data_IF_177103661174
#
_entry.id   IF_177103661174
#
_cell.length_a   1.000
_cell.length_b   1.000
_cell.length_c   1.000
_cell.angle_alpha   90.00
_cell.angle_beta   90.00
_cell.angle_gamma   90.00
#
_symmetry.space_group_name_H-M   'P 1'
#
loop_
_entity.id
_entity.type
_entity.pdbx_description
1 polymer ?
#
# COMPACT_ATOMS: atom_id res chain seq x y z
N UNK A 1 -9.92 -14.29 14.62
CA UNK A 1 -11.11 -14.57 13.56
C UNK A 1 -10.55 -13.89 12.08
N UNK A 2 -10.27 -14.21 10.55
CA UNK A 2 -10.05 -13.89 9.98
C UNK A 2 -10.49 -12.70 9.00
N UNK A 3 -10.06 -11.67 8.89
CA UNK A 3 -10.44 -10.48 7.83
C UNK A 3 -10.70 -10.81 6.83
N UNK A 4 -12.03 -10.89 6.32
CA UNK A 4 -12.64 -11.27 4.86
C UNK A 4 -13.30 -9.66 4.37
N UNK A 5 -13.09 -9.73 3.03
CA UNK A 5 -13.99 -8.91 2.24
C UNK A 5 -13.78 -9.39 0.88
N UNK A 6 -15.35 -9.92 0.66
CA UNK A 6 -16.53 -10.15 -0.44
C UNK A 6 -16.66 -9.28 -1.25
N UNK A 7 -16.43 -9.07 -2.37
CA UNK A 7 -17.13 -8.13 -3.39
C UNK A 7 -17.83 -8.60 -4.73
N UNK A 8 -18.80 -8.76 -5.57
CA UNK A 8 -19.59 -8.61 -6.02
C UNK A 8 -20.30 -7.53 -6.88
N UNK A 9 -19.85 -7.77 -7.91
CA UNK A 9 -20.15 -6.98 -9.06
C UNK A 9 -20.24 -4.99 -8.45
N UNK A 10 -18.69 -4.82 -8.05
CA UNK A 10 -18.73 -3.17 -7.80
C UNK A 10 -17.65 -2.43 -8.60
N UNK A 11 -18.02 -1.65 -9.24
CA UNK A 11 -16.96 -0.57 -10.14
C UNK A 11 -16.57 -1.47 -11.24
N UNK A 12 -15.16 -2.19 -11.39
CA UNK A 12 -14.51 -2.86 -12.13
C UNK A 12 -13.96 -4.29 -11.64
N UNK A 13 -14.72 -4.42 -10.55
CA UNK A 13 -15.00 -5.64 -9.58
C UNK A 13 -15.89 -6.35 -9.45
N UNK A 14 -16.19 -7.69 -11.18
CA UNK A 14 -17.00 -8.52 -10.89
C UNK A 14 -17.50 -9.97 -9.46
N UNK A 15 -16.01 -9.80 -9.35
CA UNK A 15 -16.03 -11.17 -8.35
C UNK A 15 -14.90 -10.79 -7.01
N UNK A 16 -14.94 -11.16 -6.05
CA UNK A 16 -13.59 -11.30 -5.05
C UNK A 16 -13.56 -12.15 -3.64
N UNK A 17 -13.25 -12.36 -3.59
CA UNK A 17 -12.88 -13.38 -1.74
C UNK A 17 -11.35 -13.15 -1.41
N UNK A 18 -11.50 -12.15 -0.80
CA UNK A 18 -9.83 -11.82 0.14
C UNK A 18 -10.16 -12.16 1.35
N UNK A 19 -8.76 -13.00 1.34
CA UNK A 19 -8.58 -12.91 2.76
C UNK A 19 -7.00 -11.81 3.30
N UNK A 20 -7.59 -11.15 4.60
CA UNK A 20 -6.42 -9.93 4.87
C UNK A 20 -5.36 -10.90 6.15
N UNK A 21 -4.44 -10.39 5.84
CA UNK A 21 -3.55 -11.03 7.03
C UNK A 21 -2.48 -9.67 7.10
N UNK A 22 -1.49 -9.83 7.94
CA UNK A 22 -0.39 -8.56 8.07
C UNK A 22 0.26 -8.01 7.33
N UNK A 23 0.47 -9.42 5.89
CA UNK A 23 0.52 -8.20 4.62
C UNK A 23 0.05 -9.14 3.95
N UNK A 24 -0.84 -8.20 3.17
CA UNK A 24 -1.53 -8.30 1.71
C UNK A 24 -1.08 -7.46 0.68
N UNK A 25 -0.56 -8.40 -0.70
CA UNK A 25 -0.57 -8.02 -1.81
C UNK A 25 -1.39 -7.59 -2.61
N UNK A 26 -1.76 -6.89 -3.47
CA UNK A 26 -2.79 -6.41 -4.55
C UNK A 26 -1.69 -5.91 -6.17
N UNK A 27 -1.69 -6.90 -6.70
CA UNK A 27 -0.90 -6.39 -8.44
C UNK A 27 -1.97 -7.15 -9.16
N UNK A 28 -2.21 -5.81 -10.69
CA UNK A 28 -2.33 -6.65 -11.55
C UNK A 28 -2.95 -4.97 -12.46
N UNK A 29 -3.48 -4.94 -13.96
CA UNK A 29 -3.25 -4.00 -14.51
C UNK A 29 -3.63 -2.88 -14.04
N UNK A 30 -3.07 -1.63 -14.81
CA UNK A 30 -3.90 -0.40 -14.54
C UNK A 30 -5.68 -0.36 -14.99
N UNK A 31 -6.22 -0.03 -13.96
CA UNK A 31 -7.71 0.02 -14.00
C UNK A 31 -8.82 -1.10 -13.28
N UNK A 32 -7.34 -2.02 -12.71
CA UNK A 32 -8.34 -3.23 -12.59
C UNK A 32 -9.15 -3.67 -11.36
N UNK A 33 -8.72 -2.22 -10.56
CA UNK A 33 -9.64 -2.22 -9.89
C UNK A 33 -8.92 -2.52 -8.26
N UNK A 34 -7.59 -2.43 -8.30
CA UNK A 34 -6.19 -2.15 -6.94
C UNK A 34 -6.95 -1.58 -6.13
N UNK A 35 -7.08 0.18 -6.80
CA UNK A 35 -7.59 1.02 -5.80
C UNK A 35 -8.92 1.42 -4.89
N UNK A 36 -9.65 0.17 -5.95
CA UNK A 36 -11.35 0.10 -4.97
C UNK A 36 -11.12 -0.76 -3.99
N UNK A 37 -10.10 -1.75 -3.96
CA UNK A 37 -9.92 -2.83 -2.58
C UNK A 37 -9.24 -1.94 -1.62
N UNK A 38 -8.43 -1.63 -2.39
CA UNK A 38 -7.65 -0.47 -0.81
C UNK A 38 -8.48 -0.13 -0.29
N UNK A 39 -9.27 1.24 -1.02
CA UNK A 39 -10.59 1.65 -0.43
C UNK A 39 -11.33 1.22 0.42
N UNK A 40 -11.84 0.14 -0.46
CA UNK A 40 -12.92 -0.77 0.49
C UNK A 40 -12.59 -1.01 2.26
N UNK A 41 -11.22 -1.64 1.94
CA UNK A 41 -10.73 -2.48 3.12
C UNK A 41 -10.26 -0.89 4.07
N UNK A 42 -9.86 0.32 3.61
CA UNK A 42 -9.34 1.29 4.74
C UNK A 42 -11.02 2.01 5.27
N UNK A 43 -12.01 1.92 4.33
CA UNK A 43 -13.27 2.36 4.54
C UNK A 43 -13.79 1.18 6.03
N UNK A 44 -13.74 0.38 5.46
CA UNK A 44 -14.26 -0.95 6.45
C UNK A 44 -13.81 -1.21 7.83
N UNK A 45 -12.36 -0.82 7.67
CA UNK A 45 -11.79 -1.05 9.12
C UNK A 45 -11.61 0.25 9.94
N UNK A 46 -11.66 1.37 9.00
CA UNK A 46 -11.84 2.57 9.98
C UNK A 46 -13.47 2.97 10.51
N UNK A 47 -14.07 2.33 10.21
CA UNK A 47 -15.50 2.46 10.45
C UNK A 47 -15.76 2.75 11.33
N UNK A 48 -16.21 3.59 12.54
CA UNK A 48 -16.20 3.53 13.86
C UNK A 48 -18.27 3.71 14.16
N UNK A 49 -18.15 3.05 15.38
CA UNK A 49 -19.38 3.11 15.55
C UNK A 49 -20.43 4.71 15.69
N UNK A 50 -21.47 4.55 15.28
CA UNK A 50 -22.43 5.49 15.53
C UNK A 50 -23.45 4.73 15.75
N UNK A 51 -25.02 5.39 15.56
CA UNK A 51 -26.22 4.81 16.17
C UNK A 51 -26.71 4.03 14.92
N UNK A 52 -27.51 2.82 14.85
CA UNK A 52 -28.13 2.36 13.61
C UNK A 52 -28.49 3.14 13.00
N UNK A 53 -29.22 4.16 13.04
CA UNK A 53 -30.35 5.42 12.68
C UNK A 53 -29.27 6.09 10.97
N UNK A 54 -28.22 6.69 12.17
CA UNK A 54 -27.08 7.25 11.05
C UNK A 54 -26.17 6.52 10.33
N UNK A 55 -25.88 4.98 10.57
CA UNK A 55 -24.89 4.16 10.11
C UNK A 55 -24.75 4.55 8.75
N UNK A 56 -26.00 4.21 8.09
CA UNK A 56 -25.88 3.67 6.49
C UNK A 56 -25.75 5.45 5.65
N UNK A 57 -26.29 6.27 6.03
CA UNK A 57 -25.73 7.64 5.45
C UNK A 57 -24.61 7.94 5.87
N UNK A 58 -24.10 8.00 6.92
CA UNK A 58 -22.73 7.91 6.87
C UNK A 58 -21.56 7.42 6.63
N UNK A 59 -21.88 6.16 6.37
CA UNK A 59 -21.05 5.24 5.38
C UNK A 59 -21.01 5.03 4.00
N UNK A 60 -22.70 5.70 3.52
CA UNK A 60 -22.48 6.32 2.03
C UNK A 60 -21.86 7.52 2.03
N UNK A 61 -21.53 8.43 2.91
CA UNK A 61 -21.21 10.12 2.95
C UNK A 61 -19.23 9.38 2.42
N UNK A 62 -18.80 8.38 3.19
CA UNK A 62 -17.36 8.01 3.04
C UNK A 62 -17.36 7.41 1.54
N UNK A 63 -17.94 6.47 1.39
CA UNK A 63 -17.87 6.28 -0.34
C UNK A 63 -18.13 7.60 -1.12
N UNK A 64 -18.63 8.26 -0.99
CA UNK A 64 -18.41 9.54 -1.41
C UNK A 64 -17.37 10.42 -1.69
N UNK A 65 -16.48 10.63 -0.83
CA UNK A 65 -15.41 10.84 0.23
C UNK A 65 -14.11 10.38 -1.00
N UNK A 66 -14.51 8.82 -0.88
CA UNK A 66 -13.57 8.22 -1.77
C UNK A 66 -13.81 7.86 -2.95
N UNK A 67 -14.78 8.76 -3.81
CA UNK A 67 -15.12 9.50 -5.26
C UNK A 67 -15.87 7.50 -5.55
N UNK A 68 -16.38 6.47 -4.94
CA UNK A 68 -16.79 5.63 -5.38
C UNK A 68 -18.11 4.75 -5.32
N UNK A 69 -18.32 5.99 -4.95
CA UNK A 69 -20.50 6.01 -4.67
C UNK A 69 -21.19 5.22 -6.02
N UNK A 70 -20.72 6.21 -7.55
CA UNK A 70 -21.10 5.53 -8.63
C UNK A 70 -20.95 4.28 -8.95
N UNK A 71 -19.52 3.11 -7.89
CA UNK A 71 -19.29 1.53 -8.28
C UNK A 71 -20.68 0.88 -8.35
N UNK A 72 -21.43 1.21 -7.42
CA UNK A 72 -22.71 0.42 -6.89
C UNK A 72 -23.84 0.23 -8.08
N UNK A 73 -24.10 -0.72 -8.27
CA UNK A 73 -25.48 -1.52 -9.40
C UNK A 73 -26.16 -2.07 -8.24
N UNK A 74 -27.69 -2.59 -9.32
CA UNK A 74 -28.53 -3.33 -8.46
C UNK A 74 -28.13 -4.95 -8.05
N UNK A 75 -26.88 -5.39 -8.75
CA UNK A 75 -26.12 -6.07 -8.14
C UNK A 75 -25.05 -6.19 -7.23
N UNK A 76 -24.87 -5.23 -6.91
CA UNK A 76 -24.16 -4.86 -6.04
C UNK A 76 -23.99 -5.96 -4.26
N UNK A 77 -22.86 -6.41 -4.11
CA UNK A 77 -22.63 -7.11 -2.67
C UNK A 77 -21.57 -7.31 -2.50
N UNK A 78 -21.72 -6.35 -0.77
CA UNK A 78 -20.20 -5.93 -0.50
C UNK A 78 -19.89 -6.79 1.08
N UNK A 79 -19.40 -7.37 1.64
CA UNK A 79 -19.23 -7.70 2.73
C UNK A 79 -17.84 -7.96 3.45
N UNK A 80 -17.30 -7.61 4.38
CA UNK A 80 -16.32 -7.41 5.23
C UNK A 80 -17.13 -7.83 6.69
N UNK A 81 -15.87 -9.03 7.14
CA UNK A 81 -16.16 -9.65 8.07
C UNK A 81 -14.62 -9.19 9.01
N UNK A 82 -14.54 -9.56 10.62
CA UNK A 82 -13.53 -9.58 11.08
C UNK A 82 -13.77 -10.45 12.39
N UNK A 83 -13.03 -10.48 13.24
CA UNK A 83 -13.42 -10.48 15.06
C UNK A 83 -14.40 -9.57 15.51
N UNK A 84 -14.18 -8.08 14.75
CA UNK A 84 -14.54 -6.92 16.00
C UNK A 84 -16.07 -6.89 14.86
N UNK A 85 -16.48 -6.86 13.92
CA UNK A 85 -17.21 -6.58 12.90
C UNK A 85 -17.57 -7.00 11.56
N UNK A 86 -18.61 -7.05 11.58
CA UNK A 86 -19.02 -7.96 10.55
C UNK A 86 -20.23 -6.22 9.51
N UNK A 87 -20.01 -6.18 8.19
CA UNK A 87 -20.85 -4.79 7.20
C UNK A 87 -21.20 -5.55 6.42
N UNK A 88 -22.34 -5.68 6.00
CA UNK A 88 -23.05 -6.24 4.79
C UNK A 88 -23.55 -5.49 3.91
N UNK A 89 -23.22 -4.67 2.21
CA UNK A 89 -24.01 -4.03 1.58
C UNK A 89 -24.81 -5.03 0.43
N UNK A 90 -26.35 -5.15 0.75
CA UNK A 90 -27.07 -6.16 -0.09
C UNK A 90 -28.29 -5.49 -0.62
N UNK A 91 -28.69 -5.31 -1.50
CA UNK A 91 -30.30 -5.31 -1.80
C UNK A 91 -30.67 -3.95 -1.76
N UNK A 92 -29.38 -2.79 -1.95
CA UNK A 92 -29.32 -1.03 -1.83
C UNK A 92 -29.08 -1.21 -0.08
N UNK A 93 -29.04 -2.01 0.79
CA UNK A 93 -28.83 -1.41 1.71
C UNK A 93 -27.81 -2.09 2.46
N UNK A 94 -26.86 -1.19 3.65
CA UNK A 94 -25.95 -2.01 4.70
C UNK A 94 -26.68 -2.41 5.79
N UNK A 95 -26.62 -3.58 6.25
CA UNK A 95 -26.34 -4.34 7.52
C UNK A 95 -24.99 -4.57 8.54
N UNK A 96 -25.45 -4.29 9.83
CA UNK A 96 -24.09 -3.98 10.73
C UNK A 96 -24.32 -5.23 11.85
N UNK A 97 -23.30 -5.86 12.02
CA UNK A 97 -23.10 -6.90 13.27
C UNK A 97 -21.70 -5.93 13.83
N UNK A 98 -21.89 -5.14 15.31
CA UNK A 98 -20.91 -4.62 15.96
C UNK A 98 -20.19 -5.84 17.53
N UNK A 99 -19.33 -6.42 17.43
CA UNK A 99 -18.83 -7.05 18.34
C UNK A 99 -17.83 -6.86 19.53
N UNK A 100 -17.16 -5.50 18.73
CA UNK A 100 -16.28 -4.62 19.62
C UNK A 100 -15.62 -3.41 18.87
N UNK A 101 -15.16 -2.57 20.08
CA UNK A 101 -14.70 -1.16 19.60
C UNK A 101 -13.44 -1.48 19.05
N UNK A 102 -13.11 -1.00 17.71
CA UNK A 102 -11.78 -1.36 16.96
C UNK A 102 -10.62 -0.38 17.69
N UNK A 103 -9.37 -1.03 18.48
CA UNK A 103 -8.57 -0.25 18.71
C UNK A 103 -7.27 0.18 17.59
N UNK A 104 -7.60 -0.49 16.45
CA UNK A 104 -6.92 -0.34 14.89
C UNK A 104 -7.29 0.97 14.30
N UNK A 105 -5.87 1.58 13.91
CA UNK A 105 -6.50 2.86 12.92
C UNK A 105 -6.05 2.40 11.57
N UNK A 106 -6.63 2.69 10.23
CA UNK A 106 -5.93 2.79 9.49
C UNK A 106 -5.80 3.79 8.62
N UNK A 107 -4.68 3.53 8.07
CA UNK A 107 -4.01 4.97 7.48
C UNK A 107 -3.76 5.02 5.26
N UNK A 108 -4.42 5.06 5.00
CA UNK A 108 -4.72 4.82 3.42
C UNK A 108 -3.49 6.26 2.82
N UNK A 109 -2.51 5.39 1.90
CA UNK A 109 -2.07 6.16 1.92
C UNK A 109 -2.19 6.30 -0.64
N UNK A 110 -2.18 7.06 -0.44
CA UNK A 110 -3.29 7.28 -2.05
C UNK A 110 -1.42 7.37 -3.46
N UNK A 111 -1.83 7.01 -4.34
CA UNK A 111 -0.93 6.70 -5.43
C UNK A 111 -0.54 8.44 -5.76
N UNK A 112 -1.49 9.29 -5.87
CA UNK A 112 -1.39 10.89 -6.34
C UNK A 112 -0.38 11.37 -4.96
N UNK A 113 0.04 10.76 -3.84
CA UNK A 113 0.91 11.32 -2.96
C UNK A 113 2.19 12.23 -3.27
N UNK A 114 2.41 12.39 -4.48
CA UNK A 114 3.42 12.76 -5.29
C UNK A 114 3.28 14.37 -5.09
N UNK A 115 2.16 14.41 -5.91
CA UNK A 115 2.02 16.31 -5.92
C UNK A 115 1.91 16.81 -4.40
N UNK A 116 2.27 16.32 -3.37
CA UNK A 116 2.38 17.20 -1.84
C UNK A 116 3.36 17.91 -1.84
N UNK A 117 4.67 16.92 -2.52
CA UNK A 117 6.21 17.59 -2.45
C UNK A 117 5.69 18.66 -3.34
N UNK A 118 4.97 19.26 -4.72
CA UNK A 118 4.91 20.12 -5.68
C UNK A 118 3.81 21.32 -5.24
N UNK A 119 2.77 21.07 -4.62
CA UNK A 119 1.99 21.83 -3.92
C UNK A 119 1.97 22.43 -2.45
N UNK A 120 2.98 21.47 -1.22
CA UNK A 120 2.69 21.56 -0.17
C UNK A 120 2.44 22.93 0.69
N UNK A 121 3.57 24.15 -0.07
CA UNK A 121 2.85 25.08 0.20
C UNK A 121 1.70 25.99 -0.08
N UNK A 122 1.38 25.59 -1.35
CA UNK A 122 0.17 25.87 -2.08
C UNK A 122 -1.55 24.96 -1.48
N UNK A 123 -1.45 24.40 -0.49
CA UNK A 123 -2.59 23.43 -0.31
C UNK A 123 -3.50 24.18 0.30
N UNK A 124 -2.96 25.13 1.31
CA UNK A 124 -4.22 25.87 2.20
C UNK A 124 -5.14 26.82 0.97
N UNK A 125 -4.30 27.38 0.23
CA UNK A 125 -4.80 28.14 -0.95
C UNK A 125 -5.40 27.89 -1.53
N UNK A 126 -4.91 26.19 -2.16
CA UNK A 126 -6.18 25.45 -3.10
C UNK A 126 -7.39 25.19 -1.92
N UNK A 127 -7.23 25.01 -1.07
CA UNK A 127 -8.48 24.47 -0.15
C UNK A 127 -9.42 25.67 -0.16
N UNK A 128 -9.09 27.15 0.17
CA UNK A 128 -10.04 27.69 0.40
C UNK A 128 -9.96 28.49 -1.14
N UNK A 129 -9.58 28.02 -2.18
CA UNK A 129 -10.01 28.28 -3.26
C UNK A 129 -10.91 26.78 -3.68
N UNK A 130 -11.36 26.33 -3.03
CA UNK A 130 -12.79 25.20 -3.02
C UNK A 130 -12.09 23.93 -4.47
N UNK A 131 -11.15 24.15 -4.44
CA UNK A 131 -10.33 23.23 -5.27
C UNK A 131 -10.77 21.46 -4.99
N UNK A 132 -11.07 20.83 -6.11
CA UNK A 132 -11.65 19.86 -5.86
C UNK A 132 -10.17 18.61 -5.48
N UNK A 133 -9.72 18.60 -4.02
CA UNK A 133 -8.68 18.27 -3.62
C UNK A 133 -9.55 16.61 -3.02
N UNK A 134 -8.82 15.32 -3.24
CA UNK A 134 -9.09 14.02 -2.38
C UNK A 134 -9.08 14.20 -0.76
N UNK A 135 -9.98 14.20 0.05
CA UNK A 135 -10.11 14.13 1.39
C UNK A 135 -8.49 13.55 1.83
N UNK A 136 -8.60 12.18 1.53
CA UNK A 136 -7.36 10.90 1.50
C UNK A 136 -5.61 11.78 0.99
N UNK A 137 -5.74 12.90 0.05
CA UNK A 137 -4.68 13.28 -0.19
C UNK A 137 -4.27 14.65 1.01
N UNK A 138 -5.22 15.12 1.48
CA UNK A 138 -5.32 16.04 2.29
C UNK A 138 -5.00 15.48 3.63
N UNK A 139 -5.75 14.56 4.03
CA UNK A 139 -4.93 13.63 5.49
C UNK A 139 -3.77 13.30 5.20
N UNK A 140 -2.98 13.00 4.06
CA UNK A 140 -1.95 12.47 3.81
C UNK A 140 -1.21 13.88 3.74
N UNK A 141 -1.40 14.76 3.23
CA UNK A 141 -0.67 16.56 3.70
C UNK A 141 -0.29 16.37 4.93
N UNK A 142 -1.92 16.57 5.53
CA UNK A 142 -1.82 16.66 7.25
C UNK A 142 -0.32 15.78 8.14
N UNK A 143 -0.63 14.42 7.68
CA UNK A 143 0.38 13.74 8.70
C UNK A 143 1.65 13.75 7.74
N UNK A 144 2.56 14.33 6.70
CA UNK A 144 3.00 14.68 6.14
C UNK A 144 3.94 16.03 7.50
N UNK A 145 3.14 16.92 7.22
CA UNK A 145 3.17 18.25 8.08
C UNK A 145 4.13 17.92 9.47
N UNK A 146 2.97 17.33 9.84
CA UNK A 146 3.70 16.66 11.49
C UNK A 146 4.75 15.96 11.28
N UNK A 147 4.73 15.24 10.52
CA UNK A 147 6.48 14.61 10.72
C UNK A 147 7.62 15.74 9.93
N UNK A 148 7.18 15.89 9.06
CA UNK A 148 8.33 17.47 8.73
C UNK A 148 8.70 18.08 10.30
N UNK A 149 7.56 18.37 11.32
CA UNK A 149 7.97 18.86 12.61
C UNK A 149 8.79 18.45 13.39
N UNK A 150 8.65 16.75 13.54
CA UNK A 150 9.15 16.06 14.43
C UNK A 150 10.55 15.69 13.67
N UNK A 151 10.66 15.32 12.37
CA UNK A 151 12.04 15.35 11.95
C UNK A 151 12.61 16.25 11.15
N UNK A 152 13.29 17.29 11.69
CA UNK A 152 13.82 18.65 11.10
C UNK A 152 15.08 18.39 10.48
N UNK A 153 15.97 16.49 10.67
CA UNK A 153 16.84 16.51 9.91
C UNK A 153 16.29 15.13 9.75
N UNK A 154 15.99 14.55 8.81
CA UNK A 154 15.57 12.81 8.35
C UNK A 154 16.26 12.27 7.76
N UNK A 155 17.41 11.29 8.44
CA UNK A 155 18.29 10.26 7.55
C UNK A 155 17.23 9.72 6.97
N UNK A 156 17.36 9.37 5.26
CA UNK A 156 16.88 8.34 4.45
C UNK A 156 16.86 7.60 4.65
N UNK A 157 15.91 6.61 4.59
CA UNK A 157 16.25 5.27 5.17
C UNK A 157 16.71 4.05 3.65
N UNK A 158 16.41 5.24 2.78
CA UNK A 158 16.94 3.72 1.57
C UNK A 158 18.09 4.60 0.32
N UNK A 159 18.31 5.69 1.26
CA UNK A 159 19.38 7.14 0.35
C UNK A 159 20.35 7.57 1.35
N UNK A 160 21.23 7.81 0.50
CA UNK A 160 22.64 8.04 1.39
C UNK A 160 22.63 9.45 1.42
N UNK A 161 21.41 10.02 2.04
CA UNK A 161 20.97 11.32 2.12
C UNK A 161 20.41 11.92 3.33
N UNK A 162 20.19 13.48 3.79
CA UNK A 162 19.40 13.80 4.88
C UNK A 162 18.45 14.61 4.13
N UNK A 163 17.28 14.64 4.83
CA UNK A 163 16.27 15.75 4.32
C UNK A 163 16.30 16.87 5.19
N UNK A 164 16.52 18.10 5.09
CA UNK A 164 16.66 19.09 6.05
C UNK A 164 15.78 20.01 5.90
N UNK A 165 14.66 20.18 6.81
CA UNK A 165 13.52 21.00 7.19
C UNK A 165 13.77 22.13 7.52
N UNK A 166 13.94 23.35 7.11
CA UNK A 166 14.03 24.92 7.86
C UNK A 166 12.46 25.42 7.91
N UNK A 167 12.46 26.44 9.08
CA UNK A 167 11.43 27.23 8.45
C UNK A 167 10.91 28.06 7.29
N UNK A 168 12.31 28.05 6.23
CA UNK A 168 11.94 28.72 4.69
C UNK A 168 11.88 27.97 3.67
N UNK A 169 12.53 26.61 3.82
CA UNK A 169 13.44 25.78 2.90
C UNK A 169 13.28 24.94 3.47
N UNK A 170 13.23 23.93 2.35
CA UNK A 170 13.48 22.55 2.34
C UNK A 170 14.55 21.81 1.41
N UNK A 171 15.83 20.78 2.05
CA UNK A 171 16.91 20.34 0.94
C UNK A 171 17.25 19.35 1.30
N UNK A 172 18.01 18.23 0.06
CA UNK A 172 18.78 17.40 0.27
C UNK A 172 19.96 17.58 0.92
N UNK A 173 20.61 17.02 1.67
CA UNK A 173 22.11 17.15 1.79
C UNK A 173 22.21 15.47 1.18
N UNK A 174 23.52 15.44 0.37
CA UNK A 174 23.95 14.36 -0.15
C UNK A 174 25.67 14.56 0.67
N UNK A 175 25.46 12.95 1.36
CA UNK A 175 26.29 13.17 2.51
C UNK A 175 27.97 12.78 1.74
N UNK A 176 27.44 11.65 0.35
CA UNK A 176 28.73 11.40 -0.29
C UNK A 176 29.56 12.62 -1.04
N UNK A 177 29.07 13.63 -1.22
CA UNK A 177 29.53 14.82 -2.19
C UNK A 177 29.50 16.63 -1.38
N UNK A 178 28.97 16.09 0.22
CA UNK A 178 28.88 17.32 0.76
C UNK A 178 28.06 18.39 0.10
N UNK A 179 26.99 17.85 -0.80
CA UNK A 179 26.02 19.10 -1.59
C UNK A 179 25.01 19.54 -1.26
N UNK A 180 24.12 20.21 -1.64
CA UNK A 180 23.01 20.81 -0.87
C UNK A 180 22.14 21.01 -1.49
N UNK A 181 21.05 20.52 -2.60
CA UNK A 181 19.96 20.64 -3.24
C UNK A 181 18.63 20.92 -2.48
N UNK A 182 17.95 22.48 -3.29
CA UNK A 182 16.72 22.13 -2.70
C UNK A 182 15.78 20.88 -3.12
N UNK A 183 14.25 20.65 -1.86
CA UNK A 183 14.18 19.61 -2.59
C UNK A 183 12.67 19.63 -3.98
N UNK A 184 12.84 20.63 -3.98
CA UNK A 184 11.69 21.16 -5.07
C UNK A 184 12.66 20.91 -6.45
N UNK A 185 13.78 20.88 -6.69
CA UNK A 185 15.02 20.82 -7.43
C UNK A 185 15.23 19.43 -8.06
N UNK A 186 15.11 18.25 -6.83
CA UNK A 186 14.92 16.70 -6.94
C UNK A 186 14.52 16.13 -7.73
N UNK A 187 14.78 14.93 -8.35
CA UNK A 187 14.14 14.05 -9.07
C UNK A 187 12.74 14.07 -8.68
N UNK A 188 11.92 13.41 -9.80
CA UNK A 188 10.31 13.06 -8.98
C UNK A 188 10.37 11.76 -8.23
N UNK A 189 11.00 10.96 -8.67
CA UNK A 189 11.59 9.81 -7.46
C UNK A 189 11.31 10.17 -5.91
N UNK A 190 12.22 10.97 -6.07
CA UNK A 190 12.94 11.63 -4.46
C UNK A 190 11.58 12.37 -4.07
N UNK A 191 11.00 13.19 -4.92
CA UNK A 191 10.04 13.79 -4.21
C UNK A 191 8.75 12.89 -3.64
N UNK A 192 8.32 11.65 -4.24
CA UNK A 192 7.11 11.32 -4.31
C UNK A 192 7.37 10.03 -2.51
N UNK A 193 8.90 9.38 -2.87
CA UNK A 193 9.20 8.68 -1.54
C UNK A 193 9.27 9.05 -0.41
N UNK A 194 10.35 10.40 -0.44
CA UNK A 194 10.73 11.45 1.14
C UNK A 194 9.35 11.65 1.91
N UNK A 195 8.06 12.06 1.52
CA UNK A 195 6.76 12.09 1.92
C UNK A 195 6.10 10.63 2.44
N UNK A 196 6.04 9.54 1.82
CA UNK A 196 5.63 8.55 2.13
C UNK A 196 6.89 7.95 3.62
N UNK A 197 7.83 7.82 3.00
CA UNK A 197 9.07 7.38 4.24
C UNK A 197 8.80 8.34 5.40
N UNK A 198 8.91 9.67 5.19
CA UNK A 198 8.50 10.58 6.64
C UNK A 198 6.78 9.85 7.42
N UNK A 199 5.80 9.80 6.27
CA UNK A 199 4.75 9.60 7.13
C UNK A 199 4.80 7.90 7.99
N UNK A 200 5.49 7.12 7.40
CA UNK A 200 5.61 5.87 7.53
C UNK A 200 6.29 5.72 8.98
N UNK A 201 7.12 6.33 9.00
CA UNK A 201 8.00 6.80 10.26
C UNK A 201 7.26 7.23 11.54
N UNK A 202 6.43 8.36 11.05
CA UNK A 202 6.44 9.07 12.15
C UNK A 202 4.93 8.25 12.12
N UNK A 203 4.23 7.61 11.64
CA UNK A 203 3.22 7.24 12.24
C UNK A 203 3.15 5.44 12.56
N UNK A 204 3.86 4.80 12.12
CA UNK A 204 4.50 3.51 13.24
C UNK A 204 5.07 3.95 14.58
N UNK A 205 5.65 5.20 14.97
CA UNK A 205 6.32 5.31 15.68
C UNK A 205 4.90 6.13 16.99
N UNK A 206 4.00 6.59 16.56
CA UNK A 206 2.80 7.41 17.35
C UNK A 206 2.28 6.02 17.52
N UNK A 207 1.50 5.40 16.16
CA UNK A 207 0.58 4.53 16.47
C UNK A 207 1.15 3.04 15.61
N UNK A 208 1.54 2.61 16.50
CA UNK A 208 2.09 1.24 16.46
C UNK A 208 1.58 0.43 15.73
N UNK A 209 0.02 -0.07 15.96
CA UNK A 209 -0.90 -0.48 15.48
C UNK A 209 -1.64 -0.36 14.34
N UNK A 210 -1.25 0.88 13.41
CA UNK A 210 -1.70 1.23 12.12
C UNK A 210 -1.57 0.27 10.99
N UNK A 211 -2.83 -0.07 10.65
CA UNK A 211 -2.42 -0.78 9.76
C UNK A 211 -2.35 0.29 8.00
N UNK A 212 -1.41 0.15 7.36
CA UNK A 212 -0.98 0.89 6.25
C UNK A 212 -1.54 0.20 4.84
N UNK A 213 -2.18 1.14 4.26
CA UNK A 213 -2.74 0.62 3.07
C UNK A 213 -2.14 1.82 2.19
N UNK A 214 -1.20 1.15 1.61
CA UNK A 214 -0.49 2.47 0.27
C UNK A 214 -0.84 2.02 -0.79
N UNK A 215 -1.17 2.59 -1.66
CA UNK A 215 -1.30 1.96 -3.33
C UNK A 215 0.19 3.03 -4.08
N UNK A 216 0.47 2.02 -4.64
CA UNK A 216 1.37 2.12 -5.45
C UNK A 216 2.93 2.68 -5.00
N UNK A 217 3.45 2.74 -3.85
CA UNK A 217 4.74 2.47 -3.08
C UNK A 217 5.89 2.35 -4.23
N UNK A 218 5.98 1.99 -5.29
CA UNK A 218 6.90 1.93 -6.36
C UNK A 218 7.22 3.53 -7.37
N UNK A 219 5.99 3.98 -7.10
CA UNK A 219 5.97 4.93 -8.10
C UNK A 219 7.30 5.97 -8.47
N UNK A 220 7.42 6.23 -9.77
CA UNK A 220 8.48 6.62 -10.04
C UNK A 220 10.00 6.20 -9.18
N UNK A 221 10.16 5.26 -9.26
CA UNK A 221 11.23 4.98 -8.34
C UNK A 221 11.94 3.42 -9.48
N UNK A 222 13.50 3.44 -9.83
CA UNK A 222 14.33 3.03 -10.07
C UNK A 222 14.06 1.41 -9.61
N UNK A 223 14.33 0.44 -10.19
CA UNK A 223 13.98 -1.17 -9.35
C UNK A 223 14.22 -1.32 -8.21
N UNK A 224 16.06 -1.07 -8.11
CA UNK A 224 16.87 -1.12 -6.61
C UNK A 224 16.20 -0.69 -5.35
N UNK A 225 15.72 0.82 -6.12
CA UNK A 225 14.89 1.52 -4.92
C UNK A 225 13.39 0.74 -4.02
N UNK A 226 13.03 0.54 -5.36
CA UNK A 226 11.69 -0.34 -5.28
C UNK A 226 11.83 -1.45 -3.59
N UNK A 227 12.77 -2.23 -4.44
CA UNK A 227 13.18 -3.23 -3.20
C UNK A 227 13.74 -2.47 -1.85
N UNK A 228 14.78 -1.58 -1.93
CA UNK A 228 15.13 -0.90 -0.21
C UNK A 228 13.54 -0.30 -0.13
N UNK A 229 12.85 0.01 -0.29
CA UNK A 229 11.49 0.66 0.14
C UNK A 229 10.38 -0.39 0.33
N UNK A 230 10.49 -1.72 -0.08
CA UNK A 230 9.55 -2.73 0.28
C UNK A 230 10.41 -2.96 1.24
N UNK A 231 11.35 -3.51 1.78
CA UNK A 231 12.02 -3.70 3.16
C UNK A 231 11.76 -2.76 4.02
N UNK A 232 12.15 -1.39 3.48
CA UNK A 232 11.81 -0.89 4.96
C UNK A 232 10.18 -0.83 5.28
N UNK A 233 9.08 -0.89 4.19
CA UNK A 233 7.89 -0.81 4.34
C UNK A 233 8.24 -1.81 5.69
N UNK A 234 8.27 -3.05 5.30
CA UNK A 234 7.87 -4.45 5.77
C UNK A 234 8.63 -4.14 7.62
N UNK A 235 9.82 -3.39 7.55
CA UNK A 235 9.95 -3.18 8.75
C UNK A 235 9.31 -2.92 9.72
N UNK A 236 8.61 -1.19 9.24
CA UNK A 236 7.99 -0.55 9.99
C UNK A 236 6.55 -0.73 10.25
N UNK A 237 6.11 -1.61 8.94
CA UNK A 237 4.95 -1.61 9.36
C UNK A 237 4.18 -3.10 10.08
N UNK A 238 3.38 -3.12 10.78
CA UNK A 238 2.76 -4.32 11.83
C UNK A 238 1.95 -5.06 10.84
N UNK A 239 1.05 -4.05 10.52
CA UNK A 239 -0.02 -4.51 8.89
C UNK A 239 0.04 -3.39 8.06
N UNK A 240 -0.04 -4.04 7.00
CA UNK A 240 0.61 -3.69 5.75
C UNK A 240 -0.39 -4.30 4.53
N UNK A 241 -1.24 -3.06 3.85
CA UNK A 241 -2.01 -3.78 2.69
C UNK A 241 -1.26 -2.90 1.22
N UNK A 242 -0.70 -3.53 0.29
CA UNK A 242 0.01 -2.66 -0.78
C UNK A 242 -0.05 -3.27 -2.16
N UNK A 243 -0.98 -2.15 -2.88
CA UNK A 243 -1.28 -2.34 -4.59
C UNK A 243 -0.23 -1.54 -5.10
N UNK A 244 0.41 -2.29 -6.20
CA UNK A 244 1.69 -2.96 -6.78
C UNK A 244 1.49 -3.10 -8.55
N UNK A 245 1.77 -2.37 -9.69
CA UNK A 245 2.14 -3.07 -10.48
C UNK A 245 3.33 -3.20 -11.09
N UNK A 246 4.60 -3.49 -10.08
CA UNK A 246 6.11 -3.67 -10.09
C UNK A 246 6.20 -5.20 -9.82
N UNK A 247 6.53 -5.68 -10.92
CA UNK A 247 6.89 -7.48 -10.57
C UNK A 247 8.54 -7.33 -9.85
N UNK A 248 9.11 -6.31 -9.64
CA UNK A 248 10.23 -5.88 -8.59
C UNK A 248 9.90 -6.54 -7.02
N UNK A 249 8.86 -5.92 -6.64
CA UNK A 249 8.09 -5.83 -5.22
C UNK A 249 7.80 -7.26 -5.08
N UNK A 250 7.34 -8.19 -6.01
CA UNK A 250 6.92 -9.48 -6.24
C UNK A 250 8.12 -10.33 -6.31
N UNK A 251 9.11 -9.99 -6.92
CA UNK A 251 10.27 -10.94 -6.73
C UNK A 251 11.07 -10.44 -5.50
N UNK A 252 11.15 -9.30 -4.94
CA UNK A 252 11.74 -9.26 -3.98
C UNK A 252 11.10 -10.18 -2.38
N UNK A 253 9.43 -9.68 -2.70
CA UNK A 253 9.04 -10.55 -1.73
C UNK A 253 8.85 -12.21 -1.60
N UNK A 254 9.12 -12.68 -2.85
CA UNK A 254 9.55 -13.92 -3.15
C UNK A 254 10.33 -14.72 -2.16
N UNK A 255 11.95 -13.95 -2.25
CA UNK A 255 13.21 -14.21 -1.51
C UNK A 255 13.18 -13.75 -0.14
N UNK A 256 12.04 -12.63 0.35
CA UNK A 256 11.89 -12.83 1.83
C UNK A 256 10.63 -13.45 2.44
N UNK A 257 10.19 -14.16 1.98
CA UNK A 257 9.42 -15.53 1.96
C UNK A 257 10.12 -17.24 1.86
N UNK A 258 10.74 -16.86 0.81
CA UNK A 258 12.03 -17.93 0.82
C UNK A 258 12.74 -17.90 2.36
N UNK A 259 13.03 -16.76 2.52
CA UNK A 259 13.99 -16.49 3.87
C UNK A 259 13.27 -17.02 5.22
N UNK A 260 11.82 -16.66 5.44
CA UNK A 260 11.33 -17.01 5.80
C UNK A 260 10.92 -18.30 6.34
N UNK A 261 10.64 -19.48 5.22
CA UNK A 261 10.24 -20.51 5.01
C UNK A 261 11.68 -21.77 5.42
N UNK A 262 12.69 -21.41 4.67
CA UNK A 262 14.01 -22.01 5.32
C UNK A 262 14.47 -21.65 6.90
N UNK A 263 13.73 -20.49 7.11
CA UNK A 263 13.97 -20.28 8.62
C UNK A 263 13.24 -21.38 9.41
N UNK A 264 11.83 -21.60 9.04
CA UNK A 264 11.05 -22.33 9.58
C UNK A 264 11.24 -23.86 9.70
N UNK A 265 12.29 -24.53 8.11
CA UNK A 265 12.20 -25.54 8.29
C UNK A 265 13.36 -26.29 9.05
N UNK A 266 14.58 -24.92 8.75
CA UNK A 266 15.87 -25.43 9.32
C UNK A 266 16.26 -24.23 10.08
N UNK A 267 16.22 -24.19 11.26
CA UNK A 267 15.99 -22.74 12.31
C UNK A 267 17.92 -22.47 12.28
N UNK A 268 18.93 -23.81 12.04
CA UNK A 268 20.14 -23.64 12.19
C UNK A 268 20.79 -23.13 11.23
N UNK A 269 19.79 -22.91 10.17
CA UNK A 269 20.61 -21.93 9.07
C UNK A 269 20.35 -20.37 9.24
N UNK A 270 20.27 -19.85 10.12
CA UNK A 270 19.72 -18.62 10.23
C UNK A 270 20.57 -17.73 10.12
N UNK A 271 22.23 -17.86 10.20
CA UNK A 271 23.06 -16.74 10.24
C UNK A 271 23.65 -16.97 8.67
N UNK A 272 23.28 -18.53 7.90
CA UNK A 272 23.39 -18.00 6.56
C UNK A 272 22.46 -17.62 6.15
N UNK A 273 21.26 -17.43 6.23
CA UNK A 273 19.93 -16.86 5.62
C UNK A 273 20.74 -15.47 5.92
N UNK A 274 21.16 -14.88 7.40
CA UNK A 274 21.07 -13.49 7.38
C UNK A 274 22.58 -13.20 6.54
N UNK A 275 22.81 -14.15 6.09
CA UNK A 275 23.84 -12.98 5.08
C UNK A 275 24.15 -12.89 4.02
N UNK A 276 22.86 -13.54 3.46
CA UNK A 276 22.38 -13.53 2.01
C UNK A 276 21.43 -11.85 2.50
N UNK A 277 19.93 -12.13 3.17
CA UNK A 277 19.13 -11.53 3.47
C UNK A 277 18.95 -10.22 4.76
N UNK A 278 19.20 -9.66 5.34
CA UNK A 278 18.53 -8.94 6.43
C UNK A 278 17.41 -9.46 7.42
N UNK A 279 17.74 -10.06 8.73
CA UNK A 279 16.47 -10.59 9.32
C UNK A 279 15.39 -9.76 9.19
N UNK A 280 15.15 -8.81 9.36
CA UNK A 280 14.24 -7.47 9.34
C UNK A 280 13.54 -7.80 8.23
N UNK A 281 13.70 -8.30 7.59
CA UNK A 281 13.21 -8.19 6.13
C UNK A 281 12.35 -9.84 5.99
N UNK A 282 13.03 -10.71 7.01
CA UNK A 282 11.71 -12.62 6.86
C UNK A 282 10.72 -12.10 6.85
N UNK A 283 9.74 -12.86 5.94
CA UNK A 283 8.02 -12.99 6.42
C UNK A 283 8.30 -14.30 6.52
N UNK A 284 7.06 -14.29 7.33
CA UNK A 284 6.10 -15.51 7.84
C UNK A 284 5.22 -15.88 6.85
N UNK A 285 5.40 -17.23 5.62
CA UNK A 285 4.35 -17.21 5.17
C UNK A 285 3.15 -17.16 5.50
N UNK A 286 2.40 -17.87 6.73
CA UNK A 286 1.74 -17.60 7.14
C UNK A 286 0.45 -16.49 7.46
N UNK A 287 1.23 -15.38 7.17
CA UNK A 287 0.95 -14.21 7.73
C UNK A 287 1.03 -13.18 6.76
N UNK A 288 1.23 -13.57 5.44
CA UNK A 288 0.78 -12.77 4.26
C UNK A 288 -0.37 -13.66 3.05
N UNK A 289 -0.65 -12.87 2.24
CA UNK A 289 -1.46 -12.98 1.42
C UNK A 289 -1.09 -12.36 0.20
N UNK A 290 -1.15 -12.57 -1.37
CA UNK A 290 -0.77 -12.33 -2.49
C UNK A 290 -2.41 -12.46 -3.35
N UNK A 291 -2.62 -11.28 -4.19
CA UNK A 291 -3.77 -11.17 -5.19
C UNK A 291 -3.68 -10.42 -6.60
N UNK A 292 -3.66 -11.25 -7.28
CA UNK A 292 -3.77 -10.84 -8.82
C UNK A 292 -5.65 -10.29 -9.24
N UNK A 293 -5.44 -8.84 -9.26
CA UNK A 293 -6.57 -8.80 -10.44
C UNK A 293 -6.51 -8.36 -11.87
N UNK A 294 -7.77 -9.20 -12.15
CA UNK A 294 -7.66 -9.17 -13.58
C UNK A 294 -8.85 -9.68 -14.22
N UNK A 295 -9.06 -9.00 -15.61
CA UNK A 295 -10.72 -9.16 -15.56
C UNK A 295 -11.83 -8.83 -14.94
N UNK A 296 -12.21 -7.93 -13.79
CA UNK A 296 -12.79 -8.14 -12.81
C UNK A 296 -12.92 -9.17 -11.62
N UNK A 297 -11.94 -9.74 -11.59
CA UNK A 297 -11.61 -11.35 -10.54
C UNK A 297 -10.29 -11.07 -9.74
N UNK A 298 -10.13 -11.54 -9.03
CA UNK A 298 -9.35 -11.44 -7.84
C UNK A 298 -8.94 -12.71 -7.61
N UNK A 299 -7.96 -13.26 -7.84
CA UNK A 299 -7.42 -14.62 -7.31
C UNK A 299 -6.29 -14.65 -6.59
N UNK A 300 -5.98 -15.86 -5.63
CA UNK A 300 -5.28 -15.55 -4.92
C UNK A 300 -3.59 -16.30 -5.84
N UNK A 301 -2.67 -15.48 -5.64
CA UNK A 301 -0.90 -15.70 -6.39
C UNK A 301 0.02 -16.67 -6.13
N UNK A 302 -0.39 -16.89 -4.61
CA UNK A 302 0.79 -17.67 -3.64
C UNK A 302 0.26 -19.32 -3.88
N UNK A 303 1.41 -20.03 -3.99
CA UNK A 303 1.33 -21.49 -4.46
C UNK A 303 1.35 -21.91 -3.05
N UNK A 304 0.29 -23.09 -2.54
CA UNK A 304 -0.16 -23.52 -1.32
C UNK A 304 0.77 -24.62 -0.92
N UNK A 305 1.48 -25.69 -1.81
CA UNK A 305 2.61 -26.38 -1.79
C UNK A 305 3.99 -25.41 -1.44
N UNK A 306 4.44 -25.05 -2.11
CA UNK A 306 5.58 -24.67 -1.89
C UNK A 306 5.57 -22.75 -1.05
N UNK A 307 4.46 -22.17 -0.56
CA UNK A 307 4.28 -21.18 -0.42
C UNK A 307 5.27 -19.95 -0.42
N UNK A 308 4.79 -19.34 -1.78
CA UNK A 308 5.82 -18.60 -2.61
C UNK A 308 4.54 -18.06 -3.85
N UNK A 309 5.16 -16.48 -3.94
CA UNK A 309 4.15 -16.36 -5.56
C UNK A 309 4.71 -17.12 -6.63
N UNK A 310 3.46 -17.66 -7.14
CA UNK A 310 3.96 -18.06 -8.64
C UNK A 310 4.74 -17.28 -9.94
N UNK A 311 5.69 -17.54 -10.33
CA UNK A 311 6.53 -16.86 -11.10
C UNK A 311 6.15 -16.55 -12.41
N UNK A 312 5.20 -17.35 -13.01
CA UNK A 312 4.04 -17.31 -14.20
C UNK A 312 3.52 -15.72 -14.17
N UNK A 313 3.50 -15.37 -12.58
CA UNK A 313 2.74 -14.20 -11.93
C UNK A 313 2.90 -13.02 -11.78
N UNK A 314 4.39 -13.07 -11.80
CA UNK A 314 5.65 -11.92 -11.94
C UNK A 314 6.14 -11.22 -12.86
N UNK A 315 6.45 -11.70 -13.86
CA UNK A 315 6.79 -11.21 -14.66
C UNK A 315 6.72 -11.97 -16.07
N UNK A 316 5.23 -11.87 -16.70
CA UNK A 316 4.93 -12.55 -17.62
C UNK A 316 5.12 -11.84 -19.17
N UNK A 317 5.09 -10.46 -19.17
CA UNK A 317 5.86 -9.60 -20.16
C UNK A 317 7.31 -9.96 -20.47
N UNK A 318 8.12 -9.96 -19.58
CA UNK A 318 9.44 -10.13 -20.07
C UNK A 318 9.84 -11.33 -20.43
N UNK A 319 8.76 -12.53 -20.00
CA UNK A 319 9.07 -13.84 -20.46
C UNK A 319 8.90 -13.62 -21.86
N UNK A 320 7.82 -13.01 -22.55
CA UNK A 320 7.35 -12.70 -23.71
C UNK A 320 8.06 -12.06 -24.76
N UNK A 321 8.83 -10.70 -24.32
CA UNK A 321 9.97 -10.54 -24.60
C UNK A 321 11.12 -10.98 -25.25
N UNK A 322 11.69 -11.80 -23.92
CA UNK A 322 12.91 -12.70 -24.11
C UNK A 322 11.59 -14.01 -25.89
N UNK A 323 10.69 -14.24 -25.45
CA UNK A 323 10.59 -15.40 -26.80
C UNK A 323 10.27 -14.51 -27.95
N UNK A 324 10.25 -13.47 -28.27
CA UNK A 324 10.22 -12.97 -29.26
C UNK A 324 11.21 -12.49 -29.68
N UNK A 325 12.26 -11.81 -28.54
CA UNK A 325 13.88 -12.31 -29.23
C UNK A 325 15.01 -13.00 -29.20
N UNK A 326 14.55 -14.06 -28.70
CA UNK A 326 15.35 -15.29 -29.79
C UNK A 326 14.63 -15.69 -30.67
N UNK A 327 12.83 -16.22 -31.06
CA UNK A 327 12.90 -16.00 -32.07
C UNK A 327 13.11 -15.12 -33.69
N UNK A 328 13.44 -14.17 -33.68
CA UNK A 328 14.49 -13.45 -34.14
C UNK A 328 15.57 -13.34 -34.49
N UNK A 329 16.78 -13.73 -33.33
CA UNK A 329 17.63 -14.59 -33.62
C UNK A 329 17.95 -15.62 -34.38
N UNK A 330 17.17 -16.47 -34.18
CA UNK A 330 16.67 -17.54 -35.18
C UNK A 330 16.69 -17.18 -36.96
N UNK A 331 16.29 -15.73 -36.84
CA UNK A 331 16.03 -15.94 -38.45
C UNK A 331 17.14 -15.09 -38.93
N UNK A 332 18.23 -14.53 -38.43
CA UNK A 332 19.47 -14.47 -39.06
C UNK A 332 20.23 -15.60 -39.11
#
# INVERSE_FOLDING_TARGET
>A
MERKLTIRNFGAITSADIVLKELTIFIGEQGAGKSTVAKLITLFENYENQSPETESNSLMAKFAELNIVSYFNPDSYISYTSDKRSIIYKDGSFEFTLRTNPATHNLYIPAERFFISTFSRSIATLVLAKAPIPLTLLEFASLYEKAKNQFANYQIPIFNMIFQVRETSENLVLIDHDKVIPFKDASSGIQSVIPLLMVIDYVAKEQPNTHFVIEEPELNLFPETQVSLLHHMINKCHQLTVTTHSPYLLSALNNMIEAGNILKAHPEKEDKIAAVLPKECWVDCDKITAYKIENGTIISILDEEFNIIVADQIDATSDEQSRIFSALLDLE
#
